data_IF_977704338393
#
_entry.id   IF_977704338393
#
_cell.length_a   1.000
_cell.length_b   1.000
_cell.length_c   1.000
_cell.angle_alpha   90.00
_cell.angle_beta   90.00
_cell.angle_gamma   90.00
#
_symmetry.space_group_name_H-M   'P 1'
#
loop_
_entity.id
_entity.type
_entity.pdbx_description
1 polymer ?
#
# COMPACT_ATOMS: atom_id res chain seq x y z
N UNK A 1 38.90 -0.40 -19.77
CA UNK A 1 37.52 -1.21 -19.73
C UNK A 1 37.10 -1.94 -19.10
N UNK A 2 37.70 -2.82 -18.05
CA UNK A 2 37.35 -3.92 -16.81
C UNK A 2 36.09 -3.49 -16.02
N UNK A 3 36.10 -2.02 -15.61
CA UNK A 3 34.90 -1.14 -15.23
C UNK A 3 33.70 -1.11 -15.95
N UNK A 4 33.70 -0.90 -17.22
CA UNK A 4 32.95 -0.86 -18.11
C UNK A 4 32.32 -1.56 -18.50
N UNK A 5 32.58 -2.71 -18.40
CA UNK A 5 32.18 -4.13 -18.99
C UNK A 5 31.80 -4.87 -17.68
N UNK A 6 32.18 -4.49 -16.35
CA UNK A 6 31.75 -5.16 -15.07
C UNK A 6 29.97 -4.37 -14.99
N UNK A 7 30.02 -3.35 -14.95
CA UNK A 7 28.59 -1.93 -14.88
C UNK A 7 28.01 -2.74 -15.93
N UNK A 8 28.35 -2.82 -17.25
CA UNK A 8 27.24 -3.49 -18.16
C UNK A 8 26.51 -5.06 -18.18
N UNK A 9 27.94 -5.95 -17.28
CA UNK A 9 27.56 -7.27 -17.17
C UNK A 9 26.17 -6.95 -15.89
N UNK A 10 26.22 -5.87 -14.83
CA UNK A 10 25.63 -6.12 -13.90
C UNK A 10 24.15 -5.32 -14.13
N UNK A 11 24.34 -4.22 -15.22
CA UNK A 11 23.23 -3.30 -15.48
C UNK A 11 22.07 -4.98 -16.30
N UNK A 12 22.95 -5.24 -17.27
CA UNK A 12 22.40 -6.67 -18.04
C UNK A 12 21.84 -7.78 -16.89
N UNK A 13 22.38 -8.29 -16.09
CA UNK A 13 21.88 -9.07 -15.53
C UNK A 13 20.94 -8.48 -14.57
N UNK A 14 20.69 -7.73 -13.89
CA UNK A 14 19.40 -7.09 -13.52
C UNK A 14 18.67 -6.67 -14.69
N UNK A 15 18.63 -6.63 -15.59
CA UNK A 15 17.71 -6.46 -16.81
C UNK A 15 17.10 -7.56 -16.90
N UNK A 16 18.02 -8.73 -16.96
CA UNK A 16 17.21 -10.14 -17.06
C UNK A 16 16.32 -10.21 -15.62
N UNK A 17 16.78 -10.41 -14.61
CA UNK A 17 15.84 -10.44 -13.64
C UNK A 17 15.33 -9.90 -13.13
N UNK A 18 15.20 -8.14 -13.40
CA UNK A 18 13.35 -7.53 -13.16
C UNK A 18 12.82 -7.70 -14.35
N UNK A 19 12.72 -8.11 -15.90
CA UNK A 19 12.07 -8.63 -16.96
C UNK A 19 11.43 -10.02 -16.52
N UNK A 20 12.88 -10.92 -15.65
CA UNK A 20 12.28 -11.83 -15.08
C UNK A 20 11.03 -12.13 -14.55
N UNK A 21 11.02 -11.21 -14.00
CA UNK A 21 10.20 -10.65 -12.39
C UNK A 21 9.10 -10.41 -12.90
N UNK A 22 8.60 -9.59 -13.93
CA UNK A 22 7.90 -8.71 -14.53
C UNK A 22 6.77 -9.72 -15.14
N UNK A 23 7.63 -10.72 -16.16
CA UNK A 23 6.92 -11.39 -16.77
C UNK A 23 6.63 -12.79 -16.03
N UNK A 24 6.72 -13.18 -15.17
CA UNK A 24 6.45 -14.26 -14.22
C UNK A 24 5.26 -13.40 -13.65
N UNK A 25 5.32 -12.28 -12.63
CA UNK A 25 4.24 -11.29 -12.30
C UNK A 25 2.91 -11.84 -13.23
N UNK A 26 3.26 -11.02 -14.69
CA UNK A 26 1.95 -11.20 -15.81
C UNK A 26 1.43 -12.63 -16.04
N UNK A 27 2.02 -13.34 -16.01
CA UNK A 27 2.32 -14.74 -16.70
C UNK A 27 0.95 -15.19 -15.49
N UNK A 28 1.75 -15.07 -13.86
CA UNK A 28 1.02 -15.84 -13.06
C UNK A 28 -0.45 -14.89 -13.21
N UNK A 29 -0.34 -13.46 -13.34
CA UNK A 29 -1.82 -12.45 -12.67
C UNK A 29 -2.90 -12.91 -13.99
N UNK A 30 -2.38 -13.43 -14.94
CA UNK A 30 -3.17 -13.93 -16.25
C UNK A 30 -3.56 -14.97 -15.83
N UNK A 31 -2.76 -15.67 -15.54
CA UNK A 31 -3.48 -17.74 -15.38
C UNK A 31 -4.42 -17.15 -13.82
N UNK A 32 -4.40 -16.43 -13.19
CA UNK A 32 -5.18 -15.69 -11.99
C UNK A 32 -6.69 -15.57 -12.62
N UNK A 33 -6.72 -14.76 -13.43
CA UNK A 33 -7.54 -14.58 -13.93
C UNK A 33 -9.07 -13.83 -12.89
N UNK A 34 -10.09 -14.43 -13.35
CA UNK A 34 -11.12 -14.32 -12.36
C UNK A 34 -11.12 -14.56 -10.49
N UNK A 35 -9.68 -15.16 -10.20
CA UNK A 35 -9.63 -15.44 -8.93
C UNK A 35 -9.13 -14.15 -8.09
N UNK A 36 -8.29 -12.71 -9.37
CA UNK A 36 -7.84 -11.47 -8.84
C UNK A 36 -9.26 -10.84 -8.82
N UNK A 37 -10.42 -10.66 -9.35
CA UNK A 37 -11.56 -10.07 -9.66
C UNK A 37 -12.45 -10.86 -8.49
N UNK A 38 -12.69 -11.68 -7.99
CA UNK A 38 -13.32 -12.50 -6.67
C UNK A 38 -12.48 -11.66 -5.21
N UNK A 39 -11.17 -11.52 -5.92
CA UNK A 39 -10.46 -10.98 -4.26
C UNK A 39 -11.04 -9.40 -4.13
N UNK A 40 -11.40 -8.71 -5.29
CA UNK A 40 -11.68 -7.29 -5.29
C UNK A 40 -12.88 -7.09 -3.85
N UNK A 41 -13.70 -8.42 -4.04
CA UNK A 41 -15.03 -8.86 -3.31
C UNK A 41 -14.54 -8.65 -1.69
N UNK A 42 -13.55 -9.62 -1.26
CA UNK A 42 -12.86 -9.74 0.08
C UNK A 42 -12.34 -8.58 1.00
N UNK A 43 -12.22 -7.77 0.02
CA UNK A 43 -11.09 -6.20 0.76
C UNK A 43 -12.39 -5.32 1.62
N UNK A 44 -13.85 -5.57 1.40
CA UNK A 44 -14.76 -5.07 2.26
C UNK A 44 -14.96 -5.71 3.72
N UNK A 45 -14.15 -7.07 4.32
CA UNK A 45 -14.62 -7.42 5.06
C UNK A 45 -13.66 -6.56 6.07
N UNK A 46 -13.20 -7.67 7.70
CA UNK A 46 -12.95 -7.25 8.75
C UNK A 46 -11.68 -6.94 8.68
N UNK A 47 -10.72 -6.23 9.75
CA UNK A 47 -9.17 -5.91 9.69
C UNK A 47 -8.39 -7.37 9.11
N UNK A 48 -8.85 -8.27 9.56
CA UNK A 48 -8.08 -9.64 9.42
C UNK A 48 -7.85 -9.98 7.69
N UNK A 49 -9.43 -9.71 7.51
CA UNK A 49 -9.69 -10.04 6.17
C UNK A 49 -9.01 -9.64 5.10
N UNK A 50 -8.74 -7.91 5.48
CA UNK A 50 -8.14 -7.30 4.88
C UNK A 50 -6.56 -7.21 4.92
N UNK A 51 -6.03 -7.90 5.91
CA UNK A 51 -4.72 -8.01 5.85
C UNK A 51 -4.34 -9.26 4.95
N UNK A 52 -5.10 -10.64 4.68
CA UNK A 52 -4.80 -12.12 4.28
C UNK A 52 -5.19 -11.33 2.79
N UNK A 53 -6.72 -10.19 2.48
CA UNK A 53 -6.48 -10.13 1.51
C UNK A 53 -5.50 -9.31 0.39
N UNK A 54 -4.56 -8.20 1.25
CA UNK A 54 -3.60 -8.01 0.48
C UNK A 54 -2.21 -8.94 0.99
N UNK A 55 -1.88 -9.46 1.45
CA UNK A 55 -1.02 -10.88 2.08
C UNK A 55 -1.42 -11.38 0.25
N UNK A 56 -2.06 -12.21 -0.01
CA UNK A 56 -2.76 -12.81 -1.17
C UNK A 56 -2.29 -11.87 -2.16
N UNK A 57 -2.90 -10.93 -2.60
CA UNK A 57 -2.63 -10.04 -3.67
C UNK A 57 -1.35 -10.10 -4.66
N UNK A 58 -0.26 -9.88 -2.79
CA UNK A 58 0.70 -9.38 -3.36
C UNK A 58 2.04 -10.53 -3.71
N UNK A 59 1.12 -11.74 -2.76
CA UNK A 59 1.95 -12.78 -2.82
C UNK A 59 1.52 -13.52 -5.17
N UNK A 60 0.67 -13.11 -5.23
CA UNK A 60 0.07 -13.30 -6.71
C UNK A 60 0.55 -12.45 -7.64
N UNK A 61 0.66 -11.53 -7.37
CA UNK A 61 0.93 -9.97 -7.97
C UNK A 61 2.48 -9.89 -7.91
N UNK A 62 3.35 -10.64 -6.81
CA UNK A 62 4.54 -10.53 -6.28
C UNK A 62 5.50 -9.07 -6.05
N UNK A 63 4.27 -7.98 -5.85
CA UNK A 63 4.39 -6.65 -6.32
C UNK A 63 3.80 -6.22 -4.99
N UNK A 64 4.71 -5.42 -3.69
CA UNK A 64 3.74 -4.64 -2.64
C UNK A 64 3.30 -3.20 -3.35
N UNK A 65 4.89 -2.87 -4.29
CA UNK A 65 4.31 -1.25 -4.88
C UNK A 65 3.52 -1.51 -5.84
N UNK A 66 3.12 -2.25 -6.63
CA UNK A 66 2.04 -2.36 -7.54
C UNK A 66 0.70 -2.35 -6.57
N UNK A 67 0.71 -3.31 -5.73
CA UNK A 67 -0.43 -3.81 -5.11
C UNK A 67 -0.76 -2.47 -3.57
N UNK A 68 -0.16 -1.53 -3.06
CA UNK A 68 0.07 -0.41 -2.48
C UNK A 68 -0.97 0.84 -3.51
N UNK A 69 -0.11 0.80 -4.81
CA UNK A 69 -0.55 1.68 -5.74
C UNK A 69 -2.02 1.61 -6.08
N UNK A 70 -2.16 0.06 -6.07
CA UNK A 70 -3.56 -0.22 -6.25
C UNK A 70 -4.42 0.34 -5.29
N UNK A 71 -4.34 0.30 -3.59
CA UNK A 71 -5.20 0.33 -3.05
C UNK A 71 -5.33 1.90 -2.85
N UNK A 72 -4.06 2.57 -3.16
CA UNK A 72 -4.71 3.99 -3.28
C UNK A 72 -5.51 4.47 -4.23
N UNK A 73 -5.25 3.48 -5.80
CA UNK A 73 -5.97 4.23 -6.58
C UNK A 73 -7.60 3.65 -6.18
N UNK A 74 -7.71 2.81 -5.18
CA UNK A 74 -9.01 2.49 -5.00
C UNK A 74 -9.70 3.35 -3.72
N UNK A 75 -9.05 3.55 -3.08
CA UNK A 75 -9.35 4.69 -2.01
C UNK A 75 -9.29 6.14 -2.33
N UNK A 76 -8.89 6.60 -3.41
CA UNK A 76 -8.97 7.68 -4.71
C UNK A 76 -10.47 7.31 -5.52
N UNK A 77 -10.67 6.03 -5.43
CA UNK A 77 -11.94 5.84 -6.37
C UNK A 77 -13.58 5.84 -5.64
N UNK A 78 -12.61 6.24 -3.96
CA UNK A 78 -14.06 5.82 -2.91
C UNK A 78 -14.40 4.16 -2.91
N UNK A 79 -13.86 3.10 -3.72
CA UNK A 79 -14.24 1.75 -3.63
C UNK A 79 -13.51 1.01 -2.04
N UNK A 80 -12.86 1.78 -1.42
CA UNK A 80 -11.92 1.27 -0.15
C UNK A 80 -12.26 2.41 0.82
N UNK A 81 -12.71 2.71 2.01
CA UNK A 81 -12.05 3.22 3.04
C UNK A 81 -11.00 3.08 3.56
N UNK A 82 -10.31 4.17 4.29
CA UNK A 82 -9.09 4.51 4.86
C UNK A 82 -8.76 3.20 5.50
N UNK A 83 -9.58 2.69 7.08
CA UNK A 83 -9.28 1.65 7.81
C UNK A 83 -9.67 0.26 7.33
N UNK A 84 -9.71 -0.31 5.64
CA UNK A 84 -9.54 -1.12 4.49
C UNK A 84 -8.99 -1.43 4.34
N UNK A 85 -7.89 -0.12 3.56
CA UNK A 85 -6.58 -0.19 3.04
C UNK A 85 -5.25 0.13 3.78
N UNK A 86 -5.84 0.41 5.18
CA UNK A 86 -4.29 -0.14 6.20
C UNK A 86 -4.38 -1.57 6.67
N UNK A 87 -5.79 -2.17 6.77
CA UNK A 87 -5.01 -3.70 6.63
C UNK A 87 -4.97 -4.57 5.31
N UNK A 88 -5.07 -3.72 4.01
CA UNK A 88 -4.29 -4.45 2.93
C UNK A 88 -2.82 -3.87 2.61
N UNK A 89 -2.64 -3.16 3.13
CA UNK A 89 -1.19 -2.04 3.03
C UNK A 89 -0.73 -2.81 3.90
N UNK A 90 -1.00 -3.79 5.61
CA UNK A 90 0.06 -4.40 5.78
C UNK A 90 0.20 -6.04 5.31
N UNK A 91 -1.20 -6.18 4.95
CA UNK A 91 -1.05 -7.72 4.15
C UNK A 91 0.17 -7.66 2.94
N UNK A 92 -0.16 -6.71 2.12
CA UNK A 92 1.22 -6.60 1.16
C UNK A 92 2.60 -6.51 1.81
N UNK A 93 2.74 -5.89 2.74
CA UNK A 93 4.41 -5.98 3.02
C UNK A 93 4.70 -7.71 3.39
N UNK A 94 3.75 -8.41 4.17
CA UNK A 94 4.03 -9.67 4.48
C UNK A 94 4.26 -10.58 3.31
N UNK A 95 3.03 -10.05 2.51
CA UNK A 95 3.27 -10.99 0.66
C UNK A 95 4.38 -10.31 -0.03
N UNK A 96 5.33 -9.73 -0.10
CA UNK A 96 6.44 -9.04 -0.67
C UNK A 96 7.88 -10.42 0.09
N UNK A 97 7.57 -10.94 0.91
CA UNK A 97 8.53 -11.70 1.46
C UNK A 97 8.29 -12.94 0.31
N UNK A 98 7.23 -13.49 -0.09
CA UNK A 98 7.38 -14.68 -0.56
C UNK A 98 8.89 -14.66 -2.22
N UNK A 99 8.83 -13.08 -2.76
CA UNK A 99 9.68 -13.65 -3.51
C UNK A 99 10.93 -13.73 -2.77
N UNK A 100 11.53 -13.18 -1.81
CA UNK A 100 12.82 -13.90 -0.74
C UNK A 100 13.16 -15.20 -0.27
N UNK A 101 11.77 -15.61 -0.51
CA UNK A 101 11.75 -16.94 -0.40
C UNK A 101 12.40 -17.75 -1.79
N UNK A 102 11.22 -17.43 -2.82
CA UNK A 102 11.49 -18.02 -4.16
C UNK A 102 12.85 -18.39 -4.37
N UNK A 103 13.64 -16.56 -4.57
CA UNK A 103 15.00 -16.55 -4.37
C UNK A 103 15.84 -17.58 -3.21
N UNK A 104 15.89 -17.55 -2.24
CA UNK A 104 16.78 -18.17 -1.34
C UNK A 104 16.12 -19.80 -1.70
N UNK A 105 15.26 -20.63 -1.52
CA UNK A 105 14.94 -21.79 -1.93
C UNK A 105 15.66 -22.28 -3.23
N UNK A 106 15.27 -21.61 -4.22
CA UNK A 106 15.25 -22.22 -5.66
C UNK A 106 16.81 -21.54 -6.18
N UNK A 107 17.06 -19.69 -5.85
CA UNK A 107 17.98 -19.07 -6.46
C UNK A 107 19.59 -19.63 -6.45
N UNK A 108 20.13 -20.30 -5.41
CA UNK A 108 21.62 -20.41 -4.74
C UNK A 108 21.70 -22.28 -4.56
N UNK A 109 20.57 -22.93 -3.91
CA UNK A 109 21.38 -24.49 -3.69
C UNK A 109 21.60 -25.34 -4.34
N UNK A 110 20.32 -24.73 -5.64
CA UNK A 110 20.21 -25.61 -6.85
C UNK A 110 21.31 -25.02 -8.36
N UNK A 111 21.41 -26.06 -8.92
CA UNK A 111 21.96 -25.37 -10.38
C UNK A 111 20.91 -24.81 -11.10
N UNK A 112 20.43 -23.76 -10.89
CA UNK A 112 19.06 -23.16 -11.61
C UNK A 112 19.49 -23.15 -13.36
N UNK A 113 21.03 -22.59 -13.42
CA UNK A 113 21.04 -22.61 -14.54
C UNK A 113 20.72 -23.67 -15.20
N UNK A 114 20.82 -25.15 -14.95
CA UNK A 114 20.28 -26.00 -15.76
C UNK A 114 18.95 -26.38 -15.54
N UNK A 115 18.13 -25.40 -14.71
CA UNK A 115 16.63 -25.54 -15.04
C UNK A 115 15.95 -24.62 -15.64
N UNK A 116 16.58 -23.34 -15.24
CA UNK A 116 16.20 -21.97 -15.78
C UNK A 116 16.21 -22.16 -17.59
N UNK A 117 16.87 -22.96 -18.32
CA UNK A 117 17.01 -22.51 -19.66
C UNK A 117 15.53 -23.34 -20.49
N UNK A 118 15.78 -24.79 -19.56
CA UNK A 118 14.61 -25.64 -20.28
C UNK A 118 13.20 -25.03 -19.78
N UNK A 119 13.23 -24.33 -18.35
CA UNK A 119 12.12 -23.85 -17.90
C UNK A 119 11.51 -22.91 -18.77
N UNK A 120 13.00 -21.81 -18.91
CA UNK A 120 12.20 -20.86 -20.63
C UNK A 120 11.81 -21.43 -21.76
N UNK A 121 12.46 -22.72 -21.77
CA UNK A 121 12.57 -23.30 -23.54
C UNK A 121 10.67 -23.81 -23.78
N UNK A 122 10.50 -24.68 -22.28
CA UNK A 122 9.05 -24.96 -22.25
C UNK A 122 7.90 -23.70 -22.03
N UNK A 123 8.14 -22.96 -20.99
CA UNK A 123 7.11 -21.67 -21.49
C UNK A 123 7.15 -20.97 -22.33
N UNK A 124 7.95 -21.22 -23.29
CA UNK A 124 8.18 -20.53 -25.03
C UNK A 124 7.04 -21.55 -25.57
N UNK A 125 7.20 -22.62 -25.68
CA UNK A 125 6.32 -23.68 -26.30
C UNK A 125 5.27 -23.40 -26.09
N UNK A 126 4.95 -23.01 -24.81
CA UNK A 126 3.70 -23.27 -24.11
C UNK A 126 2.70 -21.45 -24.69
N UNK A 127 3.84 -20.67 -24.48
CA UNK A 127 3.52 -19.33 -24.83
C UNK A 127 3.12 -19.17 -26.13
N UNK A 128 4.16 -19.57 -26.91
CA UNK A 128 3.79 -19.53 -28.36
C UNK A 128 2.53 -20.74 -29.32
N UNK A 129 2.26 -21.73 -28.85
CA UNK A 129 1.34 -22.38 -29.07
C UNK A 129 0.16 -22.56 -28.90
N UNK A 130 -0.71 -21.49 -29.31
CA UNK A 130 -1.96 -20.93 -29.06
C UNK A 130 -3.35 -22.27 -28.68
N UNK A 131 -2.76 -23.49 -29.07
CA UNK A 131 -4.06 -24.47 -29.21
C UNK A 131 -3.60 -25.13 -27.97
N UNK A 132 -2.49 -24.62 -27.13
CA UNK A 132 -2.74 -25.62 -25.65
C UNK A 132 -3.55 -24.24 -24.80
N UNK A 133 -3.59 -23.45 -24.71
CA UNK A 133 -4.63 -22.40 -23.92
C UNK A 133 -3.93 -22.22 -22.63
N UNK A 134 -2.54 -22.28 -22.44
CA UNK A 134 -1.52 -21.88 -21.76
C UNK A 134 -0.58 -20.54 -22.07
N UNK A 135 -1.08 -19.68 -22.71
CA UNK A 135 0.00 -19.02 -23.00
C UNK A 135 0.02 -18.58 -21.62
N UNK A 136 -0.52 -18.28 -20.63
CA UNK A 136 -0.35 -17.41 -19.16
C UNK A 136 0.73 -17.95 -18.36
N UNK A 137 0.76 -19.60 -18.35
CA UNK A 137 1.64 -20.42 -17.82
C UNK A 137 2.73 -20.46 -18.25
N UNK A 138 2.87 -20.11 -19.91
CA UNK A 138 4.21 -20.40 -20.74
C UNK A 138 4.91 -19.32 -20.17
N UNK A 139 4.47 -18.20 -19.67
CA UNK A 139 4.60 -16.38 -19.64
C UNK A 139 5.25 -16.38 -18.30
N UNK A 140 4.59 -17.29 -16.92
CA UNK A 140 5.03 -17.83 -15.94
C UNK A 140 6.15 -18.26 -15.94
N UNK A 141 6.63 -19.67 -16.63
CA UNK A 141 7.31 -20.65 -16.94
C UNK A 141 9.03 -19.48 -17.61
N UNK A 142 8.87 -18.86 -18.46
CA UNK A 142 9.36 -18.19 -19.09
C UNK A 142 10.19 -16.89 -18.02
N UNK A 143 9.04 -16.20 -17.49
CA UNK A 143 9.93 -15.20 -16.61
C UNK A 143 10.42 -16.41 -15.25
N UNK A 144 10.14 -17.04 -14.66
CA UNK A 144 11.06 -17.83 -14.08
C UNK A 144 12.22 -18.43 -14.40
N UNK A 145 12.42 -18.69 -15.60
CA UNK A 145 13.61 -18.65 -16.39
C UNK A 145 14.57 -17.64 -16.65
N UNK A 146 14.03 -16.42 -17.16
CA UNK A 146 14.89 -15.60 -17.43
C UNK A 146 15.08 -14.61 -15.82
N UNK A 147 14.29 -14.63 -14.50
CA UNK A 147 14.89 -14.11 -13.18
C UNK A 147 15.82 -14.93 -12.86
N UNK A 148 15.71 -16.12 -12.55
CA UNK A 148 16.96 -17.00 -12.68
C UNK A 148 18.53 -17.02 -13.31
N UNK A 149 18.16 -16.89 -14.32
CA UNK A 149 19.33 -16.98 -15.44
C UNK A 149 20.43 -15.29 -15.20
N UNK A 150 19.10 -14.48 -15.13
CA UNK A 150 19.66 -13.42 -14.20
C UNK A 150 20.40 -13.36 -13.32
N UNK A 151 19.57 -13.78 -11.77
CA UNK A 151 20.35 -14.37 -11.01
C UNK A 151 21.87 -14.79 -11.21
N UNK A 152 21.72 -15.65 -11.33
CA UNK A 152 22.90 -16.64 -11.84
C UNK A 152 24.29 -15.98 -12.55
N UNK A 153 23.45 -14.94 -13.56
CA UNK A 153 24.58 -13.85 -14.09
C UNK A 153 25.22 -12.61 -13.56
N UNK A 154 24.04 -12.70 -12.12
CA UNK A 154 24.58 -11.45 -11.35
C UNK A 154 25.31 -12.02 -9.95
N UNK A 155 25.40 -13.02 -9.75
CA UNK A 155 25.93 -14.01 -8.97
C UNK A 155 27.14 -13.91 -9.61
N UNK A 156 27.34 -14.49 -10.89
CA UNK A 156 28.95 -15.03 -11.52
C UNK A 156 29.33 -13.19 -11.99
N UNK A 157 28.89 -12.63 -11.62
CA UNK A 157 29.07 -11.16 -11.83
C UNK A 157 29.68 -10.60 -10.47
N UNK A 158 29.86 -11.01 -10.09
CA UNK A 158 29.83 -10.55 -8.34
C UNK A 158 31.27 -10.60 -8.21
N UNK A 159 32.40 -10.16 -7.79
CA UNK A 159 33.49 -10.03 -7.80
C UNK A 159 33.89 -11.54 -6.31
N UNK A 160 34.96 -12.24 -6.85
CA UNK A 160 35.13 -12.87 -5.39
C UNK A 160 35.82 -11.84 -4.40
N UNK A 161 35.43 -12.69 -2.84
CA UNK A 161 36.35 -11.83 -1.69
C UNK A 161 37.98 -12.06 -1.72
N UNK A 162 38.80 -11.17 -2.19
CA UNK A 162 39.88 -11.21 -2.19
C UNK A 162 39.81 -10.87 -0.65
N UNK A 163 41.64 -10.99 -0.35
CA UNK A 163 42.54 -10.27 1.15
C UNK A 163 41.98 -9.54 0.99
N UNK A 164 42.44 -8.13 -0.18
CA UNK A 164 41.77 -6.87 0.41
C UNK A 164 40.42 -6.92 0.57
N UNK A 165 39.88 -7.05 0.09
CA UNK A 165 38.08 -6.82 0.65
C UNK A 165 37.67 -7.32 1.93
N UNK A 166 38.57 -8.46 2.75
CA UNK A 166 38.60 -8.89 3.84
C UNK A 166 38.31 -7.68 5.29
N UNK A 167 39.33 -6.81 4.64
CA UNK A 167 39.96 -5.58 5.86
C UNK A 167 38.44 -5.01 6.04
N UNK A 168 37.79 -4.58 4.67
CA UNK A 168 37.08 -3.44 4.27
C UNK A 168 35.70 -4.58 5.12
N UNK A 169 35.13 -5.84 5.36
CA UNK A 169 34.51 -6.33 5.70
C UNK A 169 34.79 -6.08 7.23
N UNK A 170 35.86 -6.08 7.66
CA UNK A 170 36.81 -6.41 8.79
C UNK A 170 35.82 -5.05 9.37
N UNK A 171 36.72 -3.96 9.02
CA UNK A 171 36.10 -2.59 9.40
C UNK A 171 34.78 -1.80 9.19
N UNK A 172 33.95 -2.57 8.32
CA UNK A 172 32.27 -2.35 8.53
C UNK A 172 31.69 -3.40 9.39
N UNK A 173 31.71 -4.53 10.15
CA UNK A 173 31.33 -4.71 10.77
C UNK A 173 31.72 -4.32 12.52
N UNK A 174 33.05 -4.06 12.46
CA UNK A 174 33.39 -3.16 13.84
C UNK A 174 32.90 -2.23 14.08
N UNK A 175 32.24 -1.42 13.39
CA UNK A 175 31.73 0.02 13.21
C UNK A 175 30.35 -0.53 14.25
N UNK A 176 29.90 -1.69 14.39
CA UNK A 176 28.91 -1.75 15.66
C UNK A 176 27.39 -1.27 15.10
N UNK A 177 26.85 -0.27 15.80
CA UNK A 177 25.33 0.64 15.48
C UNK A 177 25.72 1.59 13.79
N UNK A 178 27.20 2.38 13.85
CA UNK A 178 27.27 2.60 12.73
C UNK A 178 26.77 2.05 11.51
N UNK A 179 27.46 0.61 11.31
CA UNK A 179 27.16 -0.24 10.35
C UNK A 179 26.16 -0.49 10.26
N UNK A 180 25.19 -0.70 11.38
CA UNK A 180 23.72 -1.36 10.98
C UNK A 180 23.34 -0.01 10.04
N UNK A 181 23.26 1.40 10.62
CA UNK A 181 23.11 2.39 10.08
C UNK A 181 23.26 2.81 8.48
N UNK A 182 24.14 2.65 8.67
CA UNK A 182 24.53 2.14 7.00
C UNK A 182 24.42 1.41 6.20
N UNK A 183 23.43 0.36 6.40
CA UNK A 183 23.11 -0.74 6.22
C UNK A 183 21.63 -0.62 5.72
N UNK A 184 21.23 0.02 6.75
CA UNK A 184 19.51 0.58 6.20
C UNK A 184 19.25 1.62 5.42
N UNK A 185 20.64 2.57 5.43
CA UNK A 185 20.41 3.58 4.37
C UNK A 185 20.96 3.09 2.89
N UNK A 186 21.85 2.27 2.99
CA UNK A 186 21.99 1.35 1.45
C UNK A 186 20.60 1.07 0.97
N UNK A 187 20.24 -0.01 2.09
CA UNK A 187 19.06 -0.55 1.78
C UNK A 187 18.04 0.58 1.20
N UNK A 188 17.88 1.42 1.85
CA UNK A 188 16.38 2.42 1.43
C UNK A 188 17.06 3.14 -0.18
N UNK A 189 18.45 3.12 -0.24
CA UNK A 189 18.94 4.15 -1.66
C UNK A 189 18.47 2.91 -2.81
N UNK A 190 19.15 1.77 -2.28
CA UNK A 190 18.94 0.42 -3.67
C UNK A 190 17.41 0.28 -3.94
N UNK A 191 16.96 0.18 -2.87
CA UNK A 191 14.88 -0.13 -3.09
C UNK A 191 14.55 1.34 -4.06
N UNK A 192 15.21 2.38 -3.86
CA UNK A 192 14.95 3.91 -4.30
C UNK A 192 15.29 3.89 -5.67
N UNK A 193 16.07 3.32 -6.25
CA UNK A 193 16.85 3.53 -7.52
C UNK A 193 16.19 2.66 -8.12
N UNK A 194 15.69 1.40 -7.78
CA UNK A 194 15.71 -0.04 -8.31
C UNK A 194 13.90 0.04 -8.33
N UNK A 195 13.61 1.03 -7.51
CA UNK A 195 11.37 1.02 -7.73
C UNK A 195 11.24 -0.71 -7.02
N UNK A 196 11.96 -1.38 -6.49
CA UNK A 196 11.46 -2.91 -5.94
C UNK A 196 12.24 -3.17 -4.83
N UNK A 197 11.79 -3.57 -3.96
CA UNK A 197 12.02 -4.18 -2.75
C UNK A 197 12.46 -5.42 -2.70
N UNK A 198 11.67 -6.48 -3.53
CA UNK A 198 12.10 -7.84 -4.64
C UNK A 198 12.93 -7.39 -5.16
N UNK A 199 13.39 -6.85 -5.50
CA UNK A 199 14.94 -7.17 -6.83
C UNK A 199 15.91 -6.32 -5.90
N UNK A 200 16.04 -5.08 -4.88
CA UNK A 200 16.69 -5.15 -4.02
C UNK A 200 17.09 -5.84 -3.28
N UNK A 201 16.25 -6.62 -2.45
CA UNK A 201 16.14 -7.92 -2.03
C UNK A 201 17.18 -9.04 -2.54
N UNK A 202 16.58 -9.36 -3.35
CA UNK A 202 16.83 -10.53 -4.49
C UNK A 202 18.87 -9.94 -4.70
N UNK A 203 19.56 -8.60 -4.54
CA UNK A 203 20.59 -8.36 -4.95
C UNK A 203 21.39 -7.92 -3.36
N UNK A 204 20.45 -7.94 -2.49
CA UNK A 204 21.10 -8.43 -0.95
C UNK A 204 21.45 -9.92 -0.65
N UNK A 205 20.47 -10.81 -1.44
CA UNK A 205 20.66 -11.98 -0.96
C UNK A 205 22.26 -12.64 -1.97
N UNK A 206 21.95 -12.07 -2.97
CA UNK A 206 22.87 -12.31 -4.40
C UNK A 206 24.64 -12.14 -3.51
N UNK A 207 24.05 -10.98 -2.94
CA UNK A 207 25.88 -10.34 -2.64
C UNK A 207 26.05 -10.71 -0.90
N UNK A 208 25.22 -11.49 -0.20
CA UNK A 208 25.49 -12.14 0.78
C UNK A 208 25.87 -13.57 0.69
N UNK A 209 25.23 -13.92 -0.63
CA UNK A 209 25.50 -15.63 -0.67
C UNK A 209 27.59 -15.65 -0.77
N UNK A 210 27.53 -14.74 -1.92
CA UNK A 210 28.89 -14.16 -2.61
C UNK A 210 29.86 -13.87 -1.23
N UNK A 211 29.57 -13.58 0.20
CA UNK A 211 29.99 -13.48 0.77
C UNK A 211 30.84 -11.84 1.15
N UNK A 212 29.99 -11.11 0.40
CA UNK A 212 30.02 -9.35 0.06
C UNK A 212 29.27 -8.71 1.48
N UNK A 213 28.34 -9.41 1.94
CA UNK A 213 27.50 -8.55 2.81
C UNK A 213 27.50 -9.48 4.16
N UNK A 214 28.14 -9.09 5.18
CA UNK A 214 28.09 -10.28 6.75
C UNK A 214 26.27 -10.12 7.17
N UNK A 215 25.98 -10.87 7.49
CA UNK A 215 24.44 -11.35 8.18
C UNK A 215 24.05 -9.92 8.96
N UNK A 216 24.36 -9.47 9.96
CA UNK A 216 23.90 -8.10 9.97
C UNK A 216 23.75 -6.62 9.69
N UNK A 217 24.53 -6.53 8.24
CA UNK A 217 24.85 -5.46 7.24
C UNK A 217 23.08 -5.88 6.23
N UNK A 218 23.23 -6.79 6.14
CA UNK A 218 22.38 -7.63 4.90
C UNK A 218 21.07 -7.25 5.65
N UNK A 219 20.90 -8.06 6.67
CA UNK A 219 19.68 -8.20 7.75
C UNK A 219 19.43 -6.08 7.84
N UNK A 220 20.24 -5.41 7.93
CA UNK A 220 19.76 -3.65 8.38
C UNK A 220 19.22 -3.05 6.61
N UNK A 221 20.86 -3.84 5.45
CA UNK A 221 19.90 -3.58 4.02
C UNK A 221 18.05 -3.85 4.30
N UNK A 222 17.92 -5.32 4.37
CA UNK A 222 16.45 -5.68 4.00
C UNK A 222 15.68 -4.58 4.83
N UNK A 223 16.09 -4.38 6.16
CA UNK A 223 14.84 -3.45 7.04
C UNK A 223 14.74 -1.99 5.93
N UNK A 224 16.09 -1.50 5.83
CA UNK A 224 16.45 -0.11 4.82
C UNK A 224 15.52 -0.52 3.48
N UNK A 225 15.36 -1.44 2.89
CA UNK A 225 14.37 -1.86 2.03
C UNK A 225 13.09 -1.42 1.73
N UNK A 226 12.27 -1.46 2.91
CA UNK A 226 11.14 -1.88 3.48
C UNK A 226 10.81 -0.45 3.22
N UNK A 227 11.66 0.01 3.78
CA UNK A 227 11.62 1.88 3.89
C UNK A 227 11.42 2.33 2.61
N UNK A 228 12.37 2.27 1.67
CA UNK A 228 12.67 2.57 0.52
C UNK A 228 11.54 2.23 -0.42
N UNK A 229 10.77 0.68 -0.37
CA UNK A 229 9.59 0.82 -1.31
C UNK A 229 8.57 1.73 -1.10
N UNK A 230 8.53 2.59 0.16
CA UNK A 230 7.14 2.98 0.33
C UNK A 230 6.69 4.23 -0.69
N UNK A 231 8.04 4.84 -1.08
CA UNK A 231 7.93 5.98 -2.20
C UNK A 231 7.17 5.94 -3.83
N UNK A 232 7.20 4.45 -3.97
CA UNK A 232 6.20 4.19 -5.20
C UNK A 232 4.78 4.73 -4.67
N UNK A 233 4.23 4.85 -3.39
CA UNK A 233 3.00 5.03 -2.87
C UNK A 233 2.92 6.55 -3.09
N UNK A 234 3.85 6.61 -2.33
CA UNK A 234 3.75 8.40 -2.19
C UNK A 234 3.35 9.09 -3.47
N UNK A 235 4.30 8.34 -4.53
CA UNK A 235 4.46 9.07 -5.68
C UNK A 235 2.90 9.19 -6.23
N UNK A 236 1.92 7.78 -6.01
CA UNK A 236 1.08 7.46 -6.62
C UNK A 236 -0.04 7.88 -6.10
N UNK A 237 0.08 8.64 -5.18
CA UNK A 237 -1.11 9.99 -4.36
C UNK A 237 -0.31 11.33 -4.55
N UNK A 238 0.43 11.53 -5.92
CA UNK A 238 0.32 13.28 -5.73
C UNK A 238 -1.14 13.18 -6.61
N UNK A 239 -1.80 14.55 -6.44
CA UNK A 239 -2.92 14.61 -7.33
C UNK A 239 -4.02 13.90 -6.62
N UNK A 240 -3.94 13.09 -5.67
CA UNK A 240 -5.01 12.07 -5.63
C UNK A 240 -6.11 12.81 -3.95
N UNK A 241 -7.08 12.50 -3.90
CA UNK A 241 -8.25 12.80 -2.81
C UNK A 241 -7.25 12.41 -1.54
N UNK A 242 -7.74 13.50 -0.03
CA UNK A 242 -7.93 13.43 0.53
C UNK A 242 -6.99 11.83 1.48
N UNK A 243 -8.26 11.42 1.69
CA UNK A 243 -7.98 9.32 1.66
C UNK A 243 -7.07 8.39 0.80
N UNK A 244 -6.88 9.11 -0.12
CA UNK A 244 -5.92 8.32 -1.12
C UNK A 244 -4.06 8.64 -0.54
N UNK A 245 -4.32 10.49 -0.27
CA UNK A 245 -3.08 10.35 0.45
C UNK A 245 -2.92 10.03 2.10
N UNK A 246 -3.69 9.79 2.58
CA UNK A 246 -3.65 8.77 3.80
C UNK A 246 -3.07 7.39 3.72
N UNK A 247 -4.16 6.75 2.86
CA UNK A 247 -3.55 5.55 2.81
C UNK A 247 -2.31 5.83 2.28
N UNK A 248 -1.25 6.06 1.63
CA UNK A 248 -0.08 6.34 1.28
C UNK A 248 1.03 6.59 2.41
N UNK A 249 0.61 7.66 3.29
CA UNK A 249 0.95 7.79 4.52
C UNK A 249 0.83 6.96 5.39
N UNK A 250 -0.36 5.70 5.44
CA UNK A 250 -0.08 4.71 6.32
C UNK A 250 1.32 3.66 6.29
N UNK A 251 1.74 3.50 4.45
CA UNK A 251 2.15 2.50 3.73
C UNK A 251 3.72 3.20 4.48
N UNK A 252 4.36 4.32 4.30
CA UNK A 252 5.28 5.16 4.72
C UNK A 252 5.42 4.96 6.52
N UNK A 253 4.53 4.93 7.35
CA UNK A 253 4.16 5.26 8.50
C UNK A 253 4.68 3.53 9.37
N UNK A 254 4.13 2.52 8.40
CA UNK A 254 4.08 1.65 8.70
C UNK A 254 5.68 0.70 9.02
N UNK A 255 6.28 1.01 7.79
CA UNK A 255 7.33 0.87 7.48
C UNK A 255 8.69 1.77 8.04
N UNK A 256 8.44 2.99 8.08
CA UNK A 256 9.13 3.66 9.24
C UNK A 256 9.69 3.43 10.75
N UNK A 257 8.20 3.19 10.99
CA UNK A 257 8.50 2.93 12.70
C UNK A 257 8.58 1.32 12.37
N UNK A 258 7.82 0.78 12.19
CA UNK A 258 8.36 -0.90 12.22
C UNK A 258 10.00 -0.87 11.98
N UNK A 259 10.32 -0.81 11.37
CA UNK A 259 11.90 -0.38 10.95
C UNK A 259 12.52 0.07 12.07
N UNK A 260 12.02 1.16 12.66
CA UNK A 260 12.57 2.16 13.88
C UNK A 260 12.31 0.98 14.99
N UNK A 261 11.61 0.78 15.48
CA UNK A 261 10.95 -0.84 16.34
C UNK A 261 12.36 -2.16 16.14
N UNK A 262 12.49 -2.45 15.16
CA UNK A 262 12.81 -3.83 14.86
C UNK A 262 14.75 -2.81 14.51
N UNK A 263 14.93 -1.79 14.51
CA UNK A 263 16.29 -1.33 15.18
C UNK A 263 16.79 -0.92 16.62
N UNK A 264 15.83 -0.72 17.24
CA UNK A 264 15.37 -0.75 18.65
C UNK A 264 15.83 -2.63 19.41
N UNK A 265 15.12 -3.07 18.55
CA UNK A 265 15.47 -4.74 18.98
C UNK A 265 16.08 -5.44 17.79
N UNK A 266 16.82 -5.10 17.53
CA UNK A 266 18.04 -5.45 16.52
C UNK A 266 18.61 -6.71 17.04
N UNK A 267 19.27 -7.05 17.59
CA UNK A 267 19.96 -8.00 18.23
C UNK A 267 18.52 -9.23 18.77
N UNK A 268 17.58 -8.56 19.57
CA UNK A 268 16.73 -9.99 20.00
C UNK A 268 15.89 -10.76 18.41
N UNK A 269 15.51 -9.35 17.53
CA UNK A 269 15.45 -9.74 16.11
C UNK A 269 16.40 -10.54 15.41
N UNK A 270 17.36 -10.51 14.96
CA UNK A 270 18.46 -11.78 15.04
C UNK A 270 18.35 -12.80 15.54
N UNK A 271 18.88 -12.97 16.80
CA UNK A 271 18.37 -14.41 17.74
C UNK A 271 16.93 -15.00 17.26
N UNK A 272 15.92 -14.28 17.40
CA UNK A 272 14.85 -14.73 17.07
C UNK A 272 14.77 -15.40 15.54
N UNK A 273 15.50 -14.51 14.26
CA UNK A 273 15.48 -15.77 13.24
C UNK A 273 16.71 -16.65 13.45
N UNK A 274 17.56 -16.56 13.74
CA UNK A 274 18.51 -17.68 14.38
C UNK A 274 17.99 -19.08 15.04
N UNK A 275 17.04 -18.50 15.91
CA UNK A 275 16.05 -19.70 16.56
C UNK A 275 15.11 -20.41 15.45
N UNK A 276 15.01 -19.57 14.59
CA UNK A 276 13.72 -20.15 13.88
C UNK A 276 14.36 -20.54 12.37
N UNK A 277 15.28 -20.72 11.82
CA UNK A 277 16.15 -20.78 10.71
C UNK A 277 17.28 -22.35 11.25
N UNK A 278 17.02 -23.36 10.57
CA UNK A 278 18.10 -24.32 11.18
C UNK A 278 19.53 -24.22 10.67
N UNK A 279 20.99 -24.64 11.14
CA UNK A 279 21.77 -24.07 10.95
C UNK A 279 22.80 -23.20 11.50
N UNK A 280 23.52 -22.97 11.45
CA UNK A 280 24.54 -21.82 11.17
C UNK A 280 24.48 -20.50 10.34
N UNK A 281 24.15 -19.64 10.70
CA UNK A 281 24.16 -18.56 9.65
C UNK A 281 25.13 -18.45 8.24
N UNK A 282 26.64 -18.76 8.24
CA UNK A 282 27.31 -19.35 7.22
C UNK A 282 27.37 -20.11 6.34
N UNK A 283 26.43 -21.05 6.47
CA UNK A 283 25.99 -22.23 5.77
C UNK A 283 24.38 -21.75 4.77
N UNK A 284 23.67 -20.91 5.57
CA UNK A 284 22.27 -20.73 5.15
C UNK A 284 22.15 -19.19 5.33
N UNK A 285 22.73 -18.26 4.64
CA UNK A 285 22.62 -17.10 5.05
C UNK A 285 21.73 -16.45 3.89
N UNK A 286 20.98 -16.91 3.34
CA UNK A 286 20.42 -16.56 2.17
C UNK A 286 19.01 -16.92 2.83
N UNK A 287 18.59 -17.98 3.53
CA UNK A 287 17.51 -18.61 4.57
C UNK A 287 16.97 -17.54 5.96
N UNK A 288 18.42 -17.25 6.37
CA UNK A 288 18.33 -16.16 7.28
C UNK A 288 17.43 -14.91 6.91
N UNK A 289 18.39 -14.51 5.80
CA UNK A 289 17.77 -12.84 5.33
C UNK A 289 16.28 -13.23 4.59
N UNK A 290 16.04 -14.08 4.39
CA UNK A 290 14.12 -14.30 3.76
C UNK A 290 13.31 -15.06 4.89
N UNK A 291 13.90 -15.20 5.87
CA UNK A 291 13.39 -15.51 7.10
C UNK A 291 13.18 -14.38 8.14
N UNK A 292 14.01 -13.24 7.69
CA UNK A 292 14.24 -12.34 8.75
C UNK A 292 13.20 -11.22 8.03
N UNK A 293 13.26 -11.14 6.62
CA UNK A 293 12.16 -10.20 5.77
C UNK A 293 10.59 -10.72 6.39
N UNK A 294 10.45 -11.91 6.40
CA UNK A 294 9.46 -12.51 6.91
C UNK A 294 8.90 -12.15 8.32
N UNK A 295 9.69 -12.75 9.56
CA UNK A 295 9.55 -12.17 10.58
C UNK A 295 9.82 -10.57 11.02
N UNK A 296 10.25 -9.99 10.39
CA UNK A 296 9.72 -8.17 10.71
C UNK A 296 8.42 -7.76 9.99
N UNK A 297 7.71 -8.49 9.09
CA UNK A 297 6.61 -8.07 8.36
C UNK A 297 5.53 -8.12 9.06
N UNK A 298 5.55 -9.71 9.52
CA UNK A 298 4.57 -10.21 10.29
C UNK A 298 4.69 -9.57 11.84
N UNK A 299 5.46 -9.38 12.35
CA UNK A 299 5.90 -8.77 13.65
C UNK A 299 5.41 -7.10 13.42
N UNK A 300 5.69 -6.96 12.92
CA UNK A 300 5.24 -5.56 12.45
C UNK A 300 4.15 -5.17 11.88
N UNK A 301 3.35 -6.27 11.59
CA UNK A 301 1.49 -6.27 11.20
C UNK A 301 0.74 -6.50 12.29
N UNK A 302 1.79 -7.75 12.95
CA UNK A 302 0.60 -7.85 14.63
C UNK A 302 0.89 -6.83 15.43
N UNK A 303 2.30 -5.96 15.50
CA UNK A 303 2.16 -5.03 16.51
C UNK A 303 1.01 -4.09 16.25
N UNK A 304 0.90 -3.54 14.71
CA UNK A 304 0.23 -2.41 14.20
C UNK A 304 -1.31 -2.76 14.02
N UNK A 305 -1.80 -4.13 13.82
CA UNK A 305 -2.84 -4.56 14.00
C UNK A 305 -3.88 -4.01 14.40
N UNK A 306 -3.83 -4.24 15.96
CA UNK A 306 -4.52 -3.38 16.89
C UNK A 306 -5.45 -2.33 17.12
N UNK A 307 -4.31 -1.06 16.17
CA UNK A 307 -3.82 0.16 16.38
C UNK A 307 -4.31 0.78 14.68
N UNK A 308 -5.23 0.02 14.33
CA UNK A 308 -5.76 0.48 12.78
C UNK A 308 -6.40 1.73 12.84
N UNK A 309 -7.10 2.11 13.93
CA UNK A 309 -8.27 3.12 13.99
C UNK A 309 -7.19 4.13 14.54
N UNK A 310 -6.83 3.90 15.41
CA UNK A 310 -5.06 5.20 15.62
C UNK A 310 -4.18 5.33 14.81
N UNK A 311 -4.01 5.23 13.80
CA UNK A 311 -2.93 4.78 12.53
C UNK A 311 -4.12 5.76 11.82
N UNK A 312 -5.50 5.73 11.01
CA UNK A 312 -6.51 5.95 10.75
C UNK A 312 -6.33 7.80 11.05
N UNK A 313 -6.65 7.98 12.15
CA UNK A 313 -6.70 9.12 12.90
C UNK A 313 -5.41 9.96 13.55
N UNK A 314 -4.16 9.30 12.87
CA UNK A 314 -3.17 10.08 12.86
C UNK A 314 -2.89 10.33 11.32
N UNK A 315 -2.98 9.57 10.45
CA UNK A 315 -2.88 9.98 9.26
C UNK A 315 -3.85 10.85 8.77
N UNK A 316 -4.86 11.40 9.48
CA UNK A 316 -6.16 12.40 9.73
C UNK A 316 -5.58 13.56 10.12
N UNK A 317 -4.71 13.78 11.14
CA UNK A 317 -4.13 15.08 11.98
C UNK A 317 -2.76 15.67 10.93
N UNK A 318 -2.15 14.62 10.72
CA UNK A 318 -1.15 14.96 9.71
C UNK A 318 -1.36 15.35 8.25
N UNK A 319 -2.47 14.66 7.25
CA UNK A 319 -2.81 14.80 6.22
C UNK A 319 -4.55 15.72 6.32
N UNK A 320 -4.63 16.80 6.63
CA UNK A 320 -6.01 18.20 6.38
C UNK A 320 -6.30 17.72 5.22
N UNK A 321 -7.71 17.91 4.72
CA UNK A 321 -8.44 17.93 3.34
C UNK A 321 -8.03 19.35 3.72
N UNK A 322 -8.13 19.85 2.00
CA UNK A 322 -7.75 20.93 1.21
C UNK A 322 -9.26 21.28 1.03
N UNK A 323 -9.06 22.83 1.39
CA UNK A 323 -11.00 23.60 1.75
C UNK A 323 -11.73 23.56 0.31
N UNK A 324 -11.30 22.71 -0.29
CA UNK A 324 -12.11 22.35 -1.39
C UNK A 324 -12.19 20.90 -2.05
N UNK A 325 -12.11 20.28 -1.13
CA UNK A 325 -12.19 18.64 -1.44
C UNK A 325 -13.68 18.36 -0.16
N UNK A 326 -14.48 18.28 -0.74
CA UNK A 326 -15.87 17.47 0.55
C UNK A 326 -15.36 16.24 0.31
N UNK A 327 -16.03 15.75 1.45
CA UNK A 327 -15.67 14.08 1.61
C UNK A 327 -16.84 13.24 -0.02
N UNK A 328 -16.27 12.29 -0.29
CA UNK A 328 -17.27 11.61 -1.26
C UNK A 328 -18.78 10.82 -0.42
N UNK A 329 -18.60 10.56 0.54
CA UNK A 329 -19.70 9.78 1.43
C UNK A 329 -19.84 10.39 2.47
N UNK A 330 -21.15 10.94 2.34
CA UNK A 330 -21.11 11.50 4.00
C UNK A 330 -21.28 10.35 5.02
N UNK A 331 -20.83 10.36 6.18
CA UNK A 331 -21.36 9.39 7.30
C UNK A 331 -21.28 9.62 8.99
N UNK A 332 -22.68 10.19 9.39
CA UNK A 332 -23.37 10.26 10.01
C UNK A 332 -23.13 8.93 11.15
N UNK A 333 -22.35 8.88 11.98
CA UNK A 333 -22.21 7.64 13.17
C UNK A 333 -23.66 7.54 13.73
N UNK A 334 -24.05 6.70 13.64
CA UNK A 334 -25.10 6.23 14.41
C UNK A 334 -24.40 6.01 15.68
N UNK A 335 -24.42 6.43 17.10
CA UNK A 335 -23.99 5.46 18.63
C UNK A 335 -24.84 4.16 18.09
N UNK A 336 -24.11 3.36 18.78
CA UNK A 336 -23.99 1.81 18.89
C UNK A 336 -24.64 1.52 19.81
N UNK A 337 -25.74 0.69 20.26
CA UNK A 337 -26.69 0.90 21.14
C UNK A 337 -26.11 0.25 22.63
N UNK A 338 -26.25 0.53 23.59
CA UNK A 338 -25.13 0.43 24.73
C UNK A 338 -25.63 1.70 25.69
N UNK A 339 -26.50 1.41 26.42
CA UNK A 339 -27.29 2.21 28.04
C UNK A 339 -26.36 3.76 27.85
N UNK A 340 -27.24 4.99 27.76
CA UNK A 340 -27.85 6.32 27.70
C UNK A 340 -26.72 6.91 26.41
N UNK A 341 -27.38 6.81 25.70
CA UNK A 341 -27.73 7.81 24.80
C UNK A 341 -28.03 9.17 25.40
N UNK A 342 -27.40 10.19 25.06
CA UNK A 342 -27.58 11.47 26.03
C UNK A 342 -28.50 12.05 24.97
N UNK A 343 -29.99 11.72 25.15
CA UNK A 343 -30.84 12.69 24.00
C UNK A 343 -30.21 13.60 23.63
N UNK A 344 -29.96 15.20 24.60
CA UNK A 344 -29.56 16.47 24.06
C UNK A 344 -28.18 15.84 23.75
N UNK A 345 -27.33 15.28 23.45
CA UNK A 345 -26.07 15.35 22.74
C UNK A 345 -25.98 14.83 21.85
N UNK A 346 -27.00 14.12 20.69
CA UNK A 346 -27.51 13.44 19.72
C UNK A 346 -28.26 14.63 19.06
N UNK A 347 -28.88 15.52 19.86
CA UNK A 347 -29.58 17.08 18.92
C UNK A 347 -28.69 17.32 18.93
N UNK A 348 -27.47 18.10 19.80
CA UNK A 348 -26.37 18.99 19.44
C UNK A 348 -25.63 18.60 18.23
N UNK A 349 -25.40 17.01 18.23
CA UNK A 349 -24.71 16.39 16.72
C UNK A 349 -25.62 16.39 15.62
N UNK A 350 -26.68 16.55 15.85
CA UNK A 350 -27.55 16.86 14.24
C UNK A 350 -27.86 18.49 13.92
N UNK A 351 -27.93 19.16 14.83
CA UNK A 351 -27.82 20.98 14.88
C UNK A 351 -26.35 21.09 14.28
N UNK A 352 -25.07 20.82 14.37
CA UNK A 352 -23.83 20.63 13.97
C UNK A 352 -23.61 20.45 12.56
N UNK A 353 -24.50 19.02 12.15
CA UNK A 353 -24.55 18.74 11.25
C UNK A 353 -25.29 19.49 9.96
N UNK A 354 -26.71 19.84 10.53
CA UNK A 354 -27.14 20.77 10.08
C UNK A 354 -26.78 22.15 9.54
N UNK A 355 -25.67 22.33 10.25
CA UNK A 355 -25.01 23.89 10.10
C UNK A 355 -24.08 23.24 8.88
N UNK A 356 -23.20 22.32 9.05
CA UNK A 356 -22.31 22.31 8.02
C UNK A 356 -23.10 22.17 6.57
N UNK A 357 -24.08 21.26 6.75
CA UNK A 357 -24.87 21.05 5.23
C UNK A 357 -25.26 22.84 4.83
N UNK A 358 -25.61 23.65 5.94
CA UNK A 358 -26.42 25.01 5.53
C UNK A 358 -24.42 25.93 4.77
N UNK A 359 -23.67 25.52 5.37
CA UNK A 359 -22.24 26.04 4.60
C UNK A 359 -22.00 25.34 3.38
N UNK A 360 -22.35 23.87 3.51
CA UNK A 360 -22.02 23.52 1.79
C UNK A 360 -22.91 23.85 0.74
N UNK A 361 -24.63 24.68 0.98
CA UNK A 361 -25.21 25.25 0.21
C UNK A 361 -24.42 26.85 -0.26
N UNK A 362 -24.07 27.49 0.73
CA UNK A 362 -23.44 29.16 1.21
C UNK A 362 -22.33 28.66 0.33
N UNK A 363 -21.45 27.48 -0.03
CA UNK A 363 -20.35 27.27 -0.79
C UNK A 363 -20.67 27.26 -2.30
N UNK A 364 -21.87 26.08 -2.86
CA UNK A 364 -22.65 26.10 -3.84
C UNK A 364 -23.14 27.35 -4.01
N UNK A 365 -23.51 28.19 -3.82
CA UNK A 365 -24.22 29.54 -4.01
C UNK A 365 -22.99 30.40 -4.45
N UNK A 366 -22.06 30.52 -3.83
CA UNK A 366 -20.77 31.54 -3.40
C UNK A 366 -20.33 30.98 -5.44
N UNK A 367 -20.02 29.85 -5.51
CA UNK A 367 -19.72 29.15 -6.90
C UNK A 367 -20.55 29.83 -7.88
N UNK A 368 -22.03 29.80 -8.12
CA UNK A 368 -22.84 29.94 -8.84
C UNK A 368 -22.50 32.00 -8.73
N UNK A 369 -22.19 32.42 -8.18
CA UNK A 369 -22.14 34.06 -8.36
C UNK A 369 -20.67 34.22 -8.76
N UNK A 370 -19.64 33.43 -8.37
CA UNK A 370 -18.50 33.92 -9.57
C UNK A 370 -18.50 33.34 -11.02
N UNK A 371 -19.50 32.43 -11.25
CA UNK A 371 -20.10 31.98 -12.24
C UNK A 371 -20.23 33.50 -13.19
N UNK A 372 -21.63 33.92 -12.56
CA UNK A 372 -21.99 34.87 -13.44
C UNK A 372 -20.83 35.91 -13.72
N UNK A 373 -19.90 35.96 -12.55
CA UNK A 373 -19.09 37.30 -12.75
C UNK A 373 -18.11 37.22 -13.92
N UNK A 374 -17.40 35.74 -14.22
CA UNK A 374 -16.75 35.54 -15.18
C UNK A 374 -17.44 33.97 -15.88
N UNK A 375 -17.73 33.81 -16.84
CA UNK A 375 -18.70 32.60 -17.04
C UNK A 375 -18.17 31.79 -17.96
N UNK A 376 -16.24 32.06 -18.41
CA UNK A 376 -15.68 30.89 -18.27
C UNK A 376 -15.24 30.14 -17.70
N UNK A 377 -15.46 30.33 -16.46
CA UNK A 377 -15.62 29.44 -15.24
C UNK A 377 -16.64 28.37 -14.93
N UNK A 378 -17.82 28.52 -16.10
CA UNK A 378 -19.11 27.88 -15.78
C UNK A 378 -18.11 25.98 -17.33
N UNK A 379 -17.70 26.39 -18.14
CA UNK A 379 -17.31 25.41 -18.74
C UNK A 379 -16.06 24.83 -18.32
N UNK A 380 -15.46 24.78 -17.28
CA UNK A 380 -14.29 24.35 -16.55
C UNK A 380 -15.43 22.93 -16.23
N UNK A 381 -14.69 21.99 -16.73
CA UNK A 381 -14.91 20.69 -16.13
C UNK A 381 -15.11 20.07 -14.79
N UNK A 382 -13.81 20.81 -14.12
CA UNK A 382 -13.32 20.78 -12.91
C UNK A 382 -14.51 21.51 -11.98
N UNK A 383 -15.33 22.60 -12.57
CA UNK A 383 -16.30 23.05 -11.91
C UNK A 383 -17.56 22.68 -11.72
N UNK A 384 -17.90 21.75 -12.66
CA UNK A 384 -19.14 20.82 -13.02
C UNK A 384 -18.85 19.69 -12.15
N UNK A 385 -17.88 19.00 -12.28
CA UNK A 385 -17.29 17.46 -11.27
C UNK A 385 -17.24 18.23 -9.88
N UNK A 386 -17.47 19.43 -9.57
CA UNK A 386 -17.47 19.93 -7.89
C UNK A 386 -18.79 20.16 -7.86
N UNK A 387 -19.51 21.06 -8.51
CA UNK A 387 -21.04 21.32 -8.14
C UNK A 387 -21.71 19.97 -8.32
N UNK A 388 -21.65 18.65 -8.99
CA UNK A 388 -22.08 17.63 -8.80
C UNK A 388 -22.19 16.88 -7.74
N UNK A 389 -20.55 16.85 -7.33
CA UNK A 389 -19.91 16.36 -5.63
C UNK A 389 -20.89 16.60 -4.92
N UNK A 390 -20.81 17.85 -4.92
CA UNK A 390 -21.48 18.52 -3.40
C UNK A 390 -23.17 18.38 -3.39
N UNK A 391 -23.52 18.24 -4.64
CA UNK A 391 -25.29 18.22 -4.61
C UNK A 391 -25.11 16.47 -4.17
N UNK A 392 -24.80 15.86 -4.49
CA UNK A 392 -24.60 14.20 -4.66
C UNK A 392 -24.15 14.13 -3.26
N UNK A 393 -23.58 14.63 -2.33
CA UNK A 393 -23.07 14.64 -1.06
C UNK A 393 -24.51 15.16 -0.10
N UNK A 394 -24.92 16.46 -0.60
CA UNK A 394 -25.68 16.99 0.07
C UNK A 394 -27.49 15.95 -0.03
N UNK A 395 -27.42 15.45 -0.97
CA UNK A 395 -28.22 14.11 -0.86
C UNK A 395 -28.00 13.15 0.64
N UNK A 396 -26.84 12.26 0.12
CA UNK A 396 -26.87 11.62 1.45
C UNK A 396 -26.60 12.74 2.88
N UNK A 397 -26.30 13.81 2.75
CA UNK A 397 -26.39 14.82 4.01
C UNK A 397 -27.99 14.19 4.43
N UNK A 398 -29.01 14.89 3.28
CA UNK A 398 -30.44 14.47 3.79
C UNK A 398 -30.64 13.32 4.23
N UNK A 399 -30.73 12.39 3.33
CA UNK A 399 -30.83 10.95 3.97
C UNK A 399 -30.37 10.57 5.13
N UNK A 400 -28.92 10.48 5.69
CA UNK A 400 -28.27 10.55 6.94
C UNK A 400 -29.21 11.17 8.00
N UNK A 401 -29.13 12.46 7.93
CA UNK A 401 -29.41 13.01 9.14
C UNK A 401 -31.00 13.16 8.68
N UNK A 402 -32.17 12.95 8.10
CA UNK A 402 -33.47 12.24 8.73
C UNK A 402 -33.45 11.40 8.99
N UNK A 403 -33.17 9.97 8.61
CA UNK A 403 -32.55 8.96 9.39
C UNK A 403 -32.32 9.06 10.95
N UNK A 404 -31.04 9.83 11.55
CA UNK A 404 -30.88 10.47 12.34
C UNK A 404 -31.73 11.33 13.32
N UNK A 405 -32.20 11.64 12.50
CA UNK A 405 -33.28 13.00 13.32
C UNK A 405 -34.69 12.16 13.67
N UNK A 406 -34.89 10.97 12.68
CA UNK A 406 -36.04 10.29 13.47
C UNK A 406 -35.82 9.03 14.68
N UNK A 407 -34.36 8.75 14.72
CA UNK A 407 -33.87 7.90 15.60
C UNK A 407 -34.15 8.96 17.18
N UNK A 408 -33.63 10.81 16.55
CA UNK A 408 -33.49 11.06 18.27
C UNK A 408 -35.49 11.55 18.44
N UNK A 409 -35.97 11.00 17.80
CA UNK A 409 -37.59 11.37 18.41
C UNK A 409 -38.27 9.85 19.03
N UNK A 410 -36.96 8.52 19.00
CA UNK A 410 -37.40 8.07 19.64
C UNK A 410 -36.49 7.54 21.47
N UNK A 411 -36.25 8.81 21.05
CA UNK A 411 -35.15 9.19 22.31
C UNK A 411 -36.24 9.53 24.01
N UNK A 412 -35.70 9.65 24.55
CA UNK A 412 -36.42 10.01 25.98
C UNK A 412 -36.13 11.89 25.72
N UNK A 413 -36.88 12.20 25.01
CA UNK A 413 -37.26 14.00 24.92
C UNK A 413 -38.33 14.59 25.28
N UNK A 414 -37.75 16.20 25.90
CA UNK A 414 -39.11 16.68 26.12
C UNK A 414 -39.86 17.25 25.02
N UNK A 415 -41.32 17.58 25.19
CA UNK A 415 -41.83 18.19 23.87
C UNK A 415 -41.54 19.51 23.03
N UNK A 416 -40.88 20.22 23.68
CA UNK A 416 -39.92 21.17 23.25
C UNK A 416 -39.02 20.47 22.39
N UNK A 417 -38.39 19.93 23.25
CA UNK A 417 -36.80 19.05 21.81
C UNK A 417 -37.69 18.04 20.97
N UNK A 418 -38.53 17.34 20.91
CA UNK A 418 -39.29 17.12 20.11
C UNK A 418 -40.15 18.21 19.17
N UNK A 419 -40.73 18.62 19.00
CA UNK A 419 -40.86 19.92 18.49
C UNK A 419 -39.69 20.71 17.54
N UNK A 420 -38.20 20.50 18.26
CA UNK A 420 -37.11 21.23 17.76
C UNK A 420 -36.51 19.85 16.43
N UNK A 421 -36.95 18.81 17.11
CA UNK A 421 -36.31 17.88 16.33
C UNK A 421 -37.44 17.62 15.10
N UNK A 422 -38.74 18.08 14.96
CA UNK A 422 -39.38 18.11 13.62
C UNK A 422 -39.03 19.60 13.16
N UNK A 423 -38.73 20.67 13.50
CA UNK A 423 -38.01 21.50 12.85
C UNK A 423 -36.72 21.14 12.07
N UNK A 424 -35.91 20.23 12.55
CA UNK A 424 -34.93 20.35 12.07
C UNK A 424 -34.73 19.45 10.68
N UNK A 425 -36.04 18.35 10.97
CA UNK A 425 -36.36 17.41 9.64
C UNK A 425 -36.71 18.76 8.08
N UNK A 426 -37.83 19.24 8.65
CA UNK A 426 -37.77 20.12 7.74
C UNK A 426 -36.80 21.27 7.02
N UNK A 427 -35.96 21.70 7.78
CA UNK A 427 -34.87 22.66 7.67
C UNK A 427 -33.69 21.58 6.81
N UNK A 428 -33.74 20.90 7.28
CA UNK A 428 -32.40 19.49 6.10
C UNK A 428 -33.39 19.47 5.03
N UNK A 429 -34.52 19.48 4.94
CA UNK A 429 -35.44 19.34 3.27
C UNK A 429 -35.17 20.40 2.41
N UNK A 430 -35.02 21.77 3.08
CA UNK A 430 -35.31 22.65 2.84
C UNK A 430 -33.82 22.70 2.20
N UNK A 431 -32.65 23.10 3.08
CA UNK A 431 -31.38 22.94 2.72
C UNK A 431 -31.16 22.28 1.28
N UNK A 432 -31.72 20.97 1.41
CA UNK A 432 -31.30 19.72 0.15
C UNK A 432 -32.20 20.86 -0.91
N UNK A 433 -33.04 21.07 -1.33
CA UNK A 433 -33.81 21.81 -2.01
C UNK A 433 -32.90 23.52 -2.76
N UNK A 434 -32.15 23.65 -1.77
CA UNK A 434 -31.95 24.97 -2.06
C UNK A 434 -30.36 24.34 -2.95
N UNK A 435 -29.37 23.08 -2.11
CA UNK A 435 -28.22 22.52 -3.08
C UNK A 435 -29.15 22.07 -4.74
N UNK A 436 -30.33 21.41 -5.03
CA UNK A 436 -30.76 21.24 -5.66
C UNK A 436 -30.81 22.62 -7.04
N UNK A 437 -31.44 24.01 -6.18
CA UNK A 437 -31.63 24.86 -7.13
C UNK A 437 -30.12 25.34 -7.42
N UNK A 438 -29.46 25.10 -6.63
CA UNK A 438 -27.77 25.83 -6.81
C UNK A 438 -27.10 24.94 -7.96
N UNK A 439 -27.29 23.33 -7.87
CA UNK A 439 -27.27 22.78 -9.10
C UNK A 439 -27.53 22.84 -10.83
N UNK A 440 -28.80 22.84 -10.56
CA UNK A 440 -29.72 23.15 -11.65
C UNK A 440 -29.50 24.51 -12.38
N UNK A 441 -29.49 25.29 -11.49
CA UNK A 441 -28.95 27.09 -12.42
C UNK A 441 -27.63 26.81 -12.88
N UNK A 442 -26.56 25.90 -11.88
CA UNK A 442 -24.78 25.63 -12.61
C UNK A 442 -24.88 25.03 -13.85
N UNK A 443 -26.19 24.03 -14.23
CA UNK A 443 -26.37 22.91 -15.43
C UNK A 443 -26.81 24.54 -16.57
N UNK A 444 -27.00 25.16 -16.17
CA UNK A 444 -28.09 26.14 -17.46
C UNK A 444 -27.08 26.90 -17.98
N UNK A 445 -25.74 27.52 -16.86
CA UNK A 445 -25.13 28.82 -17.32
C UNK A 445 -23.56 28.07 -18.07
#
# INVERSE_FOLDING_TARGET
>A
MSVIVFVFQLVGSLGFLLFGMKMMSDGIQKSAGQSLQRILGFMTGNRVLSVLTGLLITMIIQSSSATTVMVVSFVNAGLLTLKQSIGVIFGANIGTTITAWIVSFFGFEFDIAAFAIPMFGIGFILSSYKKLKKEALGEALMGFGLLFLGLDLLSSAMPSVSSDKMSFLADLTNKGILSISIGVIAGIILTVIIHSSSAATAIILTMSYNGLLPWEFAAAMVLGSNIGTTIDAVIASIGTKVNARRAALVHVLFNVIGTCIALIFFNPLLMLVDMLVPGPVSESITTHIAMLHTVFNLVNTLIFLPFVTQIAHITETLIKPKSNETPHTYVLEFPHGGQTEHAAAAIIRAEKEIADMAQLVTGMFDRIRTVFADRKKALDAEYQAAQFQDEDYADKMQEGLAKYLVHCLELPITEYQRNNVSVMIDVVDELESMTDDCYTVSRLL
#
